data_IF_323004802204
#
_entry.id   IF_323004802204
#
_cell.length_a   1.000
_cell.length_b   1.000
_cell.length_c   1.000
_cell.angle_alpha   90.00
_cell.angle_beta   90.00
_cell.angle_gamma   90.00
#
_symmetry.space_group_name_H-M   'P 1'
#
loop_
_entity.id
_entity.type
_entity.pdbx_description
1 polymer ?
#
# COMPACT_ATOMS: atom_id res chain seq x y z
N UNK A 1 -4.63 -2.26 13.52
CA UNK A 1 -3.90 -3.12 12.63
C UNK A 1 -2.91 -3.77 13.62
N UNK A 2 -3.20 -5.12 13.47
CA UNK A 2 -2.13 -6.07 14.42
C UNK A 2 -0.97 -5.85 13.96
N UNK A 3 0.11 -5.77 14.51
CA UNK A 3 1.59 -6.04 14.68
C UNK A 3 2.11 -6.75 13.33
N UNK A 4 1.47 -8.24 12.99
CA UNK A 4 1.48 -8.83 11.40
C UNK A 4 1.12 -8.22 10.62
N UNK A 5 0.59 -7.62 10.30
CA UNK A 5 0.05 -6.40 9.43
C UNK A 5 1.48 -4.91 8.99
N UNK A 6 1.90 -4.59 10.71
CA UNK A 6 2.45 -3.47 10.25
C UNK A 6 4.10 -4.24 9.36
N UNK A 7 4.53 -5.09 10.47
CA UNK A 7 5.34 -6.15 9.46
C UNK A 7 5.48 -5.92 8.18
N UNK A 8 4.48 -6.76 7.51
CA UNK A 8 4.05 -6.79 6.19
C UNK A 8 4.55 -5.55 5.52
N UNK A 9 3.92 -4.51 5.81
CA UNK A 9 3.95 -2.93 5.38
C UNK A 9 5.67 -2.53 5.21
N UNK A 10 5.82 -2.96 6.27
CA UNK A 10 7.39 -2.65 6.63
C UNK A 10 8.45 -3.58 5.57
N UNK A 11 7.99 -4.84 5.31
CA UNK A 11 8.64 -5.76 4.39
C UNK A 11 8.36 -4.84 2.78
N UNK A 12 7.45 -4.82 2.72
CA UNK A 12 6.81 -4.29 1.01
C UNK A 12 7.49 -2.89 0.92
N UNK A 13 7.27 -2.24 1.93
CA UNK A 13 7.87 -0.55 1.79
C UNK A 13 9.65 -0.53 1.78
N UNK A 14 10.20 -1.90 2.24
CA UNK A 14 11.66 -2.18 2.32
C UNK A 14 11.82 -2.72 1.12
N UNK A 15 11.31 -3.54 -0.10
CA UNK A 15 11.29 -4.35 -1.02
C UNK A 15 11.34 -3.26 -2.24
N UNK A 16 10.44 -1.86 -1.98
CA UNK A 16 10.24 -1.05 -2.80
C UNK A 16 11.23 0.17 -3.19
N UNK A 17 12.12 0.46 -1.81
CA UNK A 17 12.97 1.34 -1.34
C UNK A 17 14.28 0.54 -1.97
N UNK A 18 14.71 -0.51 -0.96
CA UNK A 18 15.61 -0.88 -1.34
C UNK A 18 16.14 -2.25 -2.50
N UNK A 19 15.49 -3.07 -2.97
CA UNK A 19 15.14 -3.94 -3.46
C UNK A 19 14.29 -4.25 -4.37
N UNK A 20 14.19 -2.97 -5.72
CA UNK A 20 12.92 -2.57 -6.51
C UNK A 20 12.93 -3.56 -7.71
N UNK A 21 13.87 -4.38 -7.94
CA UNK A 21 13.81 -5.36 -9.12
C UNK A 21 13.02 -6.58 -8.98
N UNK A 22 13.08 -7.26 -7.04
CA UNK A 22 12.39 -7.95 -6.45
C UNK A 22 10.87 -7.49 -6.50
N UNK A 23 10.21 -6.21 -6.70
CA UNK A 23 8.97 -6.05 -6.42
C UNK A 23 8.00 -6.77 -7.42
N UNK A 24 6.43 -7.39 -6.61
CA UNK A 24 5.91 -8.27 -7.44
C UNK A 24 4.57 -7.77 -7.24
N UNK A 25 3.37 -7.66 -7.79
CA UNK A 25 2.34 -7.32 -7.58
C UNK A 25 1.46 -7.51 -6.25
N UNK A 26 1.65 -8.58 -5.55
CA UNK A 26 1.93 -8.64 -4.54
C UNK A 26 2.61 -7.79 -2.65
N UNK A 27 3.74 -7.50 -3.54
CA UNK A 27 4.28 -6.34 -2.76
C UNK A 27 3.78 -5.16 -3.20
N UNK A 28 3.13 -4.80 -4.03
CA UNK A 28 2.55 -3.50 -4.26
C UNK A 28 1.32 -3.72 -3.36
N UNK A 29 0.35 -4.80 -3.43
CA UNK A 29 -0.95 -4.82 -3.11
C UNK A 29 -0.85 -4.82 -1.89
N UNK A 30 0.28 -5.46 -1.01
CA UNK A 30 1.14 -5.16 0.79
C UNK A 30 0.72 -3.81 0.71
N UNK A 31 1.76 -3.24 0.24
CA UNK A 31 1.91 -1.91 0.31
C UNK A 31 1.18 -0.64 0.28
N UNK A 32 0.16 -0.55 -0.43
CA UNK A 32 -0.63 -0.06 -0.84
C UNK A 32 -2.37 -0.31 0.36
N UNK A 33 -2.61 -1.78 0.60
CA UNK A 33 -3.62 -1.98 1.62
C UNK A 33 -3.03 -1.44 2.78
N UNK A 34 -2.20 -1.98 3.19
CA UNK A 34 -1.67 -1.92 4.34
C UNK A 34 -0.99 -0.30 4.73
N UNK A 35 -0.95 0.32 3.88
CA UNK A 35 -0.36 1.80 4.03
C UNK A 35 -2.19 2.83 3.95
N UNK A 36 -3.10 1.99 3.79
CA UNK A 36 -4.19 2.62 3.47
C UNK A 36 -4.85 2.93 5.18
N UNK A 37 -4.49 0.85 5.37
CA UNK A 37 -5.22 0.87 6.81
C UNK A 37 -4.61 1.63 7.68
N UNK A 38 -3.60 1.77 7.66
CA UNK A 38 -2.39 2.55 8.74
C UNK A 38 -2.99 3.88 9.01
N UNK A 39 -3.30 4.63 7.75
CA UNK A 39 -3.75 6.25 8.04
C UNK A 39 -5.09 5.80 8.31
N UNK A 40 -6.11 5.67 8.04
CA UNK A 40 -7.12 5.24 8.49
C UNK A 40 -7.06 5.21 9.63
N UNK A 41 -6.88 3.95 10.55
CA UNK A 41 -6.54 3.79 11.68
C UNK A 41 -5.78 4.80 12.46
N UNK A 42 -4.85 5.42 12.24
CA UNK A 42 -4.21 6.48 12.90
C UNK A 42 -4.82 7.63 13.17
N UNK A 43 -6.04 8.23 11.80
CA UNK A 43 -6.64 9.46 11.65
C UNK A 43 -7.74 9.05 12.48
N UNK A 44 -8.43 7.60 12.93
CA UNK A 44 -9.35 7.46 13.66
C UNK A 44 -10.80 7.67 12.34
N UNK A 45 -10.52 7.05 11.19
CA UNK A 45 -11.13 7.82 10.30
C UNK A 45 -11.13 9.08 9.42
N UNK A 46 -10.81 10.18 9.75
CA UNK A 46 -10.72 11.47 9.90
C UNK A 46 -10.54 11.47 7.58
N UNK A 47 -9.01 10.77 7.76
CA UNK A 47 -9.02 10.70 6.58
C UNK A 47 -8.50 9.17 5.66
N UNK A 48 -9.27 9.03 4.71
CA UNK A 48 -9.40 8.23 4.01
C UNK A 48 -8.42 8.07 2.57
N UNK A 49 -7.84 6.62 2.76
CA UNK A 49 -6.99 6.66 1.75
C UNK A 49 -7.32 6.02 0.11
N UNK A 50 -7.72 6.60 -0.93
CA UNK A 50 -8.65 5.91 -2.46
C UNK A 50 -7.44 6.37 -3.09
N UNK A 51 -7.18 5.05 -4.07
CA UNK A 51 -6.32 4.60 -5.27
C UNK A 51 -7.04 4.42 -6.02
N UNK A 52 -6.13 5.84 -7.16
CA UNK A 52 -7.46 5.36 -8.44
C UNK A 52 -6.36 4.90 -9.87
N UNK A 53 -6.92 4.09 -10.66
CA UNK A 53 -5.99 3.15 -11.38
C UNK A 53 -6.24 4.36 -12.91
N UNK A 54 -5.32 5.13 -13.28
CA UNK A 54 -5.72 6.22 -14.47
C UNK A 54 -5.26 5.11 -15.28
N UNK A 55 -5.13 4.13 -15.59
CA UNK A 55 -4.90 3.43 -16.72
C UNK A 55 -6.40 2.82 -17.55
N UNK A 56 -7.52 2.99 -16.64
CA UNK A 56 -8.57 2.55 -17.62
C UNK A 56 -9.50 3.48 -17.73
N UNK A 57 -8.55 4.95 -17.97
CA UNK A 57 -8.90 6.52 -18.52
C UNK A 57 -8.72 6.91 -19.63
N UNK A 58 -7.91 5.56 -20.53
CA UNK A 58 -7.78 5.85 -22.00
C UNK A 58 -8.66 5.53 -22.97
N UNK A 59 -9.76 6.33 -23.37
CA UNK A 59 -10.69 6.00 -24.42
C UNK A 59 -9.33 5.71 -25.87
N UNK A 60 -9.61 4.57 -26.42
CA UNK A 60 -9.43 4.43 -27.65
C UNK A 60 -9.97 5.66 -28.91
#
# INVERSE_FOLDING_TARGET
>A
MEVQQKRKLLEAVETLVRRPASTTETTLAEALAYFKMLVEEATQGQIEVIYNDTTQELPF
#
